data_IF_358422886838
#
_entry.id   IF_358422886838
#
_cell.length_a   1.000
_cell.length_b   1.000
_cell.length_c   1.000
_cell.angle_alpha   90.00
_cell.angle_beta   90.00
_cell.angle_gamma   90.00
#
_symmetry.space_group_name_H-M   'P 1'
#
loop_
_entity.id
_entity.type
_entity.pdbx_description
1 polymer ?
#
# COMPACT_ATOMS: atom_id res chain seq x y z
N UNK A 1 36.63 -14.57 -6.53
CA UNK A 1 35.44 -15.21 -6.74
C UNK A 1 34.59 -16.28 -5.75
N UNK A 2 35.51 -17.47 -5.32
CA UNK A 2 35.24 -18.25 -4.28
C UNK A 2 34.57 -17.68 -2.78
N UNK A 3 34.84 -16.51 -2.80
CA UNK A 3 34.66 -15.41 -1.45
C UNK A 3 33.11 -15.28 -1.09
N UNK A 4 32.60 -14.79 -2.40
CA UNK A 4 31.35 -14.06 -2.89
C UNK A 4 30.54 -15.32 -3.03
N UNK A 5 30.65 -16.33 -3.21
CA UNK A 5 29.86 -17.66 -3.64
C UNK A 5 29.97 -18.14 -2.26
N UNK A 6 30.42 -18.46 -1.25
CA UNK A 6 30.38 -19.24 -0.18
C UNK A 6 29.71 -18.05 0.75
N UNK A 7 29.89 -16.83 0.73
CA UNK A 7 28.87 -15.79 1.32
C UNK A 7 27.59 -16.05 1.61
N UNK A 8 26.73 -15.88 -0.54
CA UNK A 8 25.62 -15.83 -0.93
C UNK A 8 25.44 -17.20 -0.22
N UNK A 9 25.56 -18.64 -0.56
CA UNK A 9 25.66 -19.44 -0.29
C UNK A 9 25.04 -19.84 1.49
N UNK A 10 26.25 -19.21 2.08
CA UNK A 10 25.75 -19.05 4.05
C UNK A 10 24.60 -18.53 4.19
N UNK A 11 24.55 -17.41 3.87
CA UNK A 11 22.90 -16.30 3.52
C UNK A 11 21.91 -17.08 3.24
N UNK A 12 22.16 -18.25 2.32
CA UNK A 12 20.94 -18.86 1.78
C UNK A 12 20.86 -20.01 2.79
N UNK A 13 21.48 -20.63 3.66
CA UNK A 13 21.30 -21.49 4.43
C UNK A 13 20.81 -21.25 5.58
N UNK A 14 21.69 -19.65 5.82
CA UNK A 14 21.01 -19.13 6.96
C UNK A 14 19.52 -18.76 6.84
N UNK A 15 18.80 -18.18 5.80
CA UNK A 15 17.96 -18.02 5.74
C UNK A 15 16.86 -18.74 6.17
N UNK A 16 17.14 -20.41 5.17
CA UNK A 16 16.50 -21.39 5.41
C UNK A 16 16.20 -21.80 7.43
N UNK A 17 17.16 -21.69 7.31
CA UNK A 17 17.77 -22.11 9.17
C UNK A 17 16.82 -20.77 10.12
N UNK A 18 16.91 -19.96 9.61
CA UNK A 18 16.00 -18.69 10.44
C UNK A 18 14.54 -18.59 10.45
N UNK A 19 14.26 -19.61 9.80
CA UNK A 19 12.53 -19.56 9.40
C UNK A 19 12.00 -18.81 8.08
N UNK A 20 13.00 -18.18 7.41
CA UNK A 20 12.54 -16.96 6.48
C UNK A 20 11.60 -17.96 5.34
N UNK A 21 11.32 -18.79 4.91
CA UNK A 21 10.05 -19.61 4.37
C UNK A 21 8.66 -19.15 4.91
N UNK A 22 8.88 -19.35 6.40
CA UNK A 22 7.87 -19.20 6.99
C UNK A 22 7.45 -17.68 7.11
N UNK A 23 8.18 -16.68 7.44
CA UNK A 23 8.28 -15.60 7.19
C UNK A 23 7.72 -15.08 5.97
N UNK A 24 8.41 -15.25 4.85
CA UNK A 24 8.26 -14.80 3.49
C UNK A 24 6.39 -15.37 3.57
N UNK A 25 6.11 -16.57 3.61
CA UNK A 25 5.20 -17.27 3.45
C UNK A 25 3.83 -16.66 3.83
N UNK A 26 4.14 -16.60 5.17
CA UNK A 26 3.14 -15.21 6.16
C UNK A 26 3.11 -14.19 5.62
N UNK A 27 4.49 -13.48 5.26
CA UNK A 27 4.28 -11.93 4.72
C UNK A 27 3.03 -11.75 3.32
N UNK A 28 3.53 -12.93 2.68
CA UNK A 28 2.79 -13.27 1.24
C UNK A 28 1.40 -12.64 1.66
N UNK A 29 1.19 -14.11 2.60
CA UNK A 29 -0.23 -14.35 2.97
C UNK A 29 -0.84 -13.14 3.67
N UNK A 30 -0.52 -12.51 4.19
CA UNK A 30 -0.70 -10.69 4.96
C UNK A 30 -1.15 -10.31 4.01
N UNK A 31 -0.18 -9.66 2.95
CA UNK A 31 -0.02 -9.10 1.92
C UNK A 31 -1.43 -8.91 1.22
N UNK A 32 -1.50 -10.50 0.57
CA UNK A 32 -2.57 -10.56 -0.30
C UNK A 32 -3.87 -10.70 0.22
N UNK A 33 -4.49 -10.52 1.74
CA UNK A 33 -5.25 -10.35 2.48
C UNK A 33 -5.36 -8.89 2.77
N UNK A 34 -4.57 -8.61 3.39
CA UNK A 34 -4.73 -6.45 3.17
C UNK A 34 -4.40 -5.77 1.81
N UNK A 35 -4.93 -6.52 0.44
CA UNK A 35 -4.22 -5.76 -1.18
C UNK A 35 -5.74 -4.89 -0.88
N UNK A 36 -6.92 -5.80 -0.72
CA UNK A 36 -8.11 -5.50 -1.31
C UNK A 36 -8.75 -4.49 -0.50
N UNK A 37 -8.28 -4.23 0.95
CA UNK A 37 -8.74 -3.05 1.74
C UNK A 37 -8.00 -1.70 1.66
N UNK A 38 -6.69 -2.19 1.64
CA UNK A 38 -5.60 -1.11 1.07
C UNK A 38 -6.08 -0.67 0.09
N UNK A 39 -6.43 -1.21 -1.31
CA UNK A 39 -6.75 -0.48 -2.60
C UNK A 39 -8.11 0.31 -2.14
N UNK A 40 -9.21 -0.38 -1.47
CA UNK A 40 -10.37 0.56 -0.93
C UNK A 40 -10.05 1.77 -0.33
N UNK A 41 -9.09 1.66 1.02
CA UNK A 41 -8.64 2.89 1.58
C UNK A 41 -8.62 4.08 1.07
N UNK A 42 -7.14 3.46 -0.14
CA UNK A 42 -6.80 4.67 -1.11
C UNK A 42 -7.57 5.34 -1.97
N UNK A 43 -8.99 4.19 -2.66
CA UNK A 43 -9.83 4.85 -3.25
C UNK A 43 -10.74 5.98 -2.42
N UNK A 44 -10.72 5.38 -1.13
CA UNK A 44 -12.26 6.35 -0.43
C UNK A 44 -11.01 7.81 0.16
N UNK A 45 -9.76 7.67 0.11
CA UNK A 45 -8.86 8.82 0.71
C UNK A 45 -8.99 9.59 -0.51
N UNK A 46 -8.35 9.27 -2.14
CA UNK A 46 -8.71 10.08 -3.39
C UNK A 46 -9.86 10.77 -3.55
N UNK A 47 -10.68 10.02 -3.16
CA UNK A 47 -12.23 10.22 -3.81
C UNK A 47 -12.42 11.62 -2.53
N UNK A 48 -12.07 11.44 -1.31
CA UNK A 48 -12.47 12.80 -0.30
C UNK A 48 -11.52 13.61 -1.11
N UNK A 49 -10.33 13.45 -1.09
CA UNK A 49 -9.76 14.66 -1.65
C UNK A 49 -10.45 15.27 -2.93
N UNK A 50 -10.56 14.40 -3.91
CA UNK A 50 -11.16 14.81 -5.23
C UNK A 50 -12.14 15.49 -4.99
N UNK A 51 -12.98 14.45 -4.18
CA UNK A 51 -14.71 15.27 -4.20
C UNK A 51 -14.60 16.41 -3.76
N UNK A 52 -13.98 16.97 -3.14
CA UNK A 52 -13.92 18.45 -2.17
C UNK A 52 -13.83 19.72 -3.72
N UNK A 53 -12.19 19.03 -4.88
CA UNK A 53 -12.18 19.81 -5.60
C UNK A 53 -13.06 19.69 -6.99
N UNK A 54 -13.93 19.99 -7.61
CA UNK A 54 -14.02 19.46 -8.86
C UNK A 54 -13.07 19.48 -10.22
N UNK A 55 -12.31 20.54 -10.40
CA UNK A 55 -11.62 20.73 -11.54
C UNK A 55 -10.36 19.76 -11.20
N UNK A 56 -9.99 19.34 -10.04
CA UNK A 56 -8.34 18.21 -9.42
C UNK A 56 -9.19 17.30 -10.23
N UNK A 57 -10.67 16.87 -9.83
CA UNK A 57 -11.53 15.40 -10.23
C UNK A 57 -10.95 15.19 -11.77
N UNK A 58 -11.42 16.93 -12.43
CA UNK A 58 -11.00 16.60 -14.19
C UNK A 58 -9.96 16.57 -15.08
N UNK A 59 -9.63 16.96 -13.72
CA UNK A 59 -8.02 17.05 -14.22
C UNK A 59 -6.88 15.20 -14.15
N UNK A 60 -7.50 14.49 -12.97
CA UNK A 60 -7.11 13.00 -12.68
C UNK A 60 -8.03 12.13 -13.90
N UNK A 61 -9.45 12.59 -14.17
CA UNK A 61 -9.80 11.62 -15.04
C UNK A 61 -9.44 11.65 -16.03
N UNK A 62 -9.18 13.08 -16.78
CA UNK A 62 -8.78 12.97 -18.27
C UNK A 62 -7.49 12.44 -18.26
N UNK A 63 -6.39 12.66 -17.44
CA UNK A 63 -5.25 12.40 -17.48
C UNK A 63 -5.47 10.35 -17.02
N UNK A 64 -6.48 9.50 -16.33
CA UNK A 64 -6.53 8.37 -16.43
C UNK A 64 -7.02 7.62 -17.41
N UNK A 65 -7.79 8.22 -18.47
CA UNK A 65 -8.36 8.68 -19.92
C UNK A 65 -7.36 8.01 -20.97
N UNK A 66 -6.78 9.39 -21.18
CA UNK A 66 -5.05 9.22 -22.01
C UNK A 66 -4.27 8.36 -21.56
N UNK A 67 -4.04 7.49 -20.46
CA UNK A 67 -3.04 6.54 -20.05
C UNK A 67 -3.74 5.29 -20.55
N UNK A 68 -4.93 4.55 -19.99
CA UNK A 68 -5.66 3.71 -20.04
C UNK A 68 -6.80 3.64 -21.00
N UNK A 69 -6.45 3.82 -22.45
CA UNK A 69 -8.12 4.34 -23.37
C UNK A 69 -9.10 3.06 -23.61
N UNK A 70 -8.55 2.05 -22.76
CA UNK A 70 -9.33 0.66 -23.14
C UNK A 70 -9.97 0.04 -22.03
N UNK A 71 -9.88 0.60 -20.92
CA UNK A 71 -10.41 0.50 -19.30
C UNK A 71 -11.24 1.26 -19.12
N UNK A 72 -11.51 2.51 -19.79
CA UNK A 72 -11.74 3.62 -18.67
C UNK A 72 -13.20 3.53 -18.31
N UNK A 73 -14.46 3.23 -19.06
CA UNK A 73 -15.38 3.62 -18.85
C UNK A 73 -16.07 2.66 -17.48
N UNK A 74 -15.35 1.47 -17.14
CA UNK A 74 -16.16 0.79 -15.99
C UNK A 74 -15.20 1.31 -14.91
N UNK A 75 -13.89 1.55 -15.17
CA UNK A 75 -13.15 1.88 -14.39
C UNK A 75 -13.87 3.49 -13.51
N UNK A 76 -14.24 4.75 -14.46
CA UNK A 76 -14.67 5.50 -13.96
C UNK A 76 -15.77 5.36 -13.54
N UNK A 77 -16.78 4.85 -14.01
CA UNK A 77 -18.24 4.55 -13.44
C UNK A 77 -18.22 3.91 -12.27
N UNK A 78 -17.01 3.38 -11.34
CA UNK A 78 -16.93 2.55 -10.59
C UNK A 78 -16.60 4.13 -9.23
N UNK A 79 -15.35 4.33 -9.81
CA UNK A 79 -14.87 5.77 -9.71
C UNK A 79 -15.69 6.52 -8.91
N UNK A 80 -16.79 7.09 -10.01
CA UNK A 80 -17.61 8.17 -9.81
C UNK A 80 -18.81 7.32 -8.51
N UNK A 81 -19.13 6.06 -9.00
CA UNK A 81 -20.36 5.53 -8.00
C UNK A 81 -19.41 5.29 -6.31
N UNK A 82 -18.19 5.59 -6.52
CA UNK A 82 -17.47 5.49 -5.00
C UNK A 82 -17.34 6.88 -4.63
N UNK A 83 -16.92 7.84 -5.24
CA UNK A 83 -17.15 9.45 -5.00
C UNK A 83 -18.56 9.73 -4.24
N UNK A 84 -19.57 9.37 -4.90
CA UNK A 84 -20.93 9.59 -4.97
C UNK A 84 -21.66 9.59 -3.70
N UNK A 85 -20.88 7.76 -3.29
CA UNK A 85 -21.81 7.50 -1.62
C UNK A 85 -20.84 8.56 -0.79
N UNK A 86 -21.01 9.42 -0.63
CA UNK A 86 -20.78 10.35 0.93
C UNK A 86 -21.38 9.34 2.49
N UNK A 87 -21.98 9.24 2.24
CA UNK A 87 -22.41 8.21 3.66
C UNK A 87 -22.12 7.60 4.15
N UNK A 88 -20.75 6.41 3.82
CA UNK A 88 -20.20 5.59 4.37
C UNK A 88 -18.92 5.82 4.70
N UNK A 89 -18.46 7.00 4.60
CA UNK A 89 -16.71 7.75 4.37
C UNK A 89 -16.01 7.97 5.33
N UNK A 90 -16.75 7.51 6.63
CA UNK A 90 -15.80 7.90 7.62
C UNK A 90 -15.69 6.24 8.83
N UNK A 91 -17.09 6.11 8.72
CA UNK A 91 -16.65 4.12 9.63
C UNK A 91 -15.69 3.50 8.39
N UNK A 92 -16.48 2.88 6.86
CA UNK A 92 -15.84 2.76 6.35
C UNK A 92 -14.25 2.81 6.35
N UNK A 93 -13.96 3.89 6.32
CA UNK A 93 -12.58 4.50 5.88
C UNK A 93 -11.68 4.15 7.09
N UNK A 94 -12.38 4.36 8.34
CA UNK A 94 -11.53 3.74 9.59
C UNK A 94 -11.73 2.53 9.51
N UNK A 95 -12.23 1.28 8.86
CA UNK A 95 -12.50 0.13 8.82
C UNK A 95 -11.67 -0.44 7.54
N UNK A 96 -11.13 0.35 6.50
CA UNK A 96 -10.23 -0.15 6.11
C UNK A 96 -8.72 0.49 6.16
N UNK A 97 -8.52 1.36 6.79
CA UNK A 97 -7.07 1.81 7.48
C UNK A 97 -6.98 1.17 8.22
N UNK A 98 -7.72 0.30 9.53
CA UNK A 98 -8.10 -0.61 10.05
C UNK A 98 -7.23 -2.18 9.33
N UNK A 99 -7.95 -2.47 8.38
CA UNK A 99 -7.78 -4.30 7.48
C UNK A 99 -7.02 -3.88 7.24
N UNK A 100 -6.13 -2.65 6.82
CA UNK A 100 -4.75 -2.19 5.55
C UNK A 100 -3.50 -2.29 6.80
N UNK A 101 -3.93 -1.86 7.50
CA UNK A 101 -2.27 -1.78 8.90
C UNK A 101 -1.93 -2.95 8.80
N UNK A 102 -2.73 -4.37 8.85
CA UNK A 102 -2.43 -5.70 8.94
C UNK A 102 -0.61 -5.46 7.62
N UNK A 103 -0.88 -4.78 6.93
CA UNK A 103 0.09 -5.13 5.77
C UNK A 103 1.32 -4.34 6.51
N UNK A 104 1.46 -3.43 6.92
CA UNK A 104 2.83 -2.49 7.41
C UNK A 104 2.78 -3.50 8.61
N UNK A 105 2.50 -3.98 9.48
CA UNK A 105 2.46 -4.81 10.49
C UNK A 105 3.02 -6.38 10.22
N UNK A 106 2.97 -6.47 8.96
CA UNK A 106 3.71 -7.88 8.02
C UNK A 106 5.00 -7.51 7.65
N UNK A 107 5.50 -5.95 7.43
CA UNK A 107 6.50 -5.65 6.69
C UNK A 107 7.12 -5.61 7.86
N UNK A 108 7.09 -4.77 8.43
CA UNK A 108 7.82 -4.93 9.79
C UNK A 108 8.19 -5.58 10.88
N UNK A 109 7.13 -6.52 10.68
CA UNK A 109 7.57 -8.06 11.94
C UNK A 109 8.52 -8.83 10.78
N UNK A 110 8.24 -8.85 9.51
CA UNK A 110 9.62 -9.44 8.80
C UNK A 110 11.11 -8.55 8.64
N UNK A 111 10.96 -7.93 8.71
CA UNK A 111 12.11 -6.86 8.82
C UNK A 111 13.04 -6.79 10.47
N UNK A 112 12.00 -6.78 11.49
CA UNK A 112 12.72 -6.99 12.81
C UNK A 112 12.99 -8.61 12.98
N UNK A 113 12.52 -9.75 12.15
CA UNK A 113 13.00 -10.32 12.40
C UNK A 113 14.10 -11.04 11.63
N UNK A 114 14.41 -10.89 10.26
CA UNK A 114 15.53 -10.11 9.42
C UNK A 114 16.87 -9.63 9.64
N UNK A 115 16.33 -8.18 10.50
CA UNK A 115 17.30 -7.88 11.14
C UNK A 115 17.97 -8.37 12.41
N UNK A 116 17.26 -8.54 13.41
CA UNK A 116 17.21 -9.37 14.93
C UNK A 116 17.10 -8.34 15.54
N UNK A 117 16.23 -6.86 15.17
CA UNK A 117 15.75 -6.30 16.28
C UNK A 117 14.76 -6.49 16.87
N UNK A 118 14.57 -6.31 18.68
CA UNK A 118 13.57 -6.31 19.46
C UNK A 118 13.21 -4.75 19.66
N UNK A 119 13.21 -3.80 18.90
CA UNK A 119 12.12 -3.25 18.91
C UNK A 119 10.64 -2.96 18.52
N UNK A 120 10.11 -3.09 19.95
CA UNK A 120 8.46 -3.20 19.79
C UNK A 120 8.60 -1.47 19.46
N UNK A 121 8.20 -0.76 18.58
CA UNK A 121 7.81 0.48 18.46
C UNK A 121 6.06 0.32 19.00
N UNK A 122 5.55 0.97 19.09
CA UNK A 122 3.93 1.49 19.35
C UNK A 122 3.55 1.28 18.11
N UNK A 123 2.33 0.86 18.19
CA UNK A 123 1.18 0.27 17.09
C UNK A 123 0.73 1.69 16.56
N UNK A 124 0.72 2.90 17.64
CA UNK A 124 0.64 3.98 16.96
C UNK A 124 1.80 5.06 15.94
N UNK A 125 2.86 4.65 16.11
CA UNK A 125 3.81 4.89 15.23
C UNK A 125 4.28 3.95 13.60
N UNK A 126 4.01 3.10 14.02
CA UNK A 126 3.90 2.39 12.77
C UNK A 126 2.64 2.21 12.01
N UNK A 127 1.59 2.94 12.73
CA UNK A 127 0.79 3.59 11.81
C UNK A 127 0.48 4.61 11.00
N UNK A 128 1.58 6.08 11.98
CA UNK A 128 1.55 7.34 11.16
C UNK A 128 2.48 7.25 10.40
N UNK A 129 3.81 6.01 10.97
CA UNK A 129 5.15 5.95 9.33
C UNK A 129 4.56 5.55 8.35
N UNK A 130 3.46 4.27 8.40
CA UNK A 130 2.18 3.75 7.17
C UNK A 130 1.36 4.85 6.76
N UNK A 131 0.76 5.89 7.10
CA UNK A 131 -0.19 6.78 6.75
C UNK A 131 1.22 7.55 5.55
N UNK A 132 2.06 7.94 6.31
CA UNK A 132 3.32 8.94 5.70
C UNK A 132 3.89 8.20 4.46
N UNK A 133 4.74 6.93 4.85
CA UNK A 133 4.60 6.41 3.39
C UNK A 133 3.49 6.21 2.29
N UNK A 134 2.23 5.93 2.60
CA UNK A 134 1.18 5.87 1.80
C UNK A 134 1.34 7.33 1.22
N UNK A 135 1.23 8.57 1.93
CA UNK A 135 1.03 9.86 1.26
C UNK A 135 2.18 9.85 0.48
N UNK A 136 3.40 9.76 1.05
CA UNK A 136 4.59 10.03 0.16
C UNK A 136 4.41 9.58 -1.14
N UNK A 137 4.17 8.12 -1.30
CA UNK A 137 4.20 7.57 -2.49
C UNK A 137 3.05 8.26 -3.22
N UNK A 138 1.74 8.18 -2.89
CA UNK A 138 0.60 9.07 -3.57
C UNK A 138 0.84 10.51 -4.02
N UNK A 139 1.84 11.79 -3.21
CA UNK A 139 2.75 12.71 -3.63
C UNK A 139 3.28 12.70 -4.75
N UNK A 140 4.27 11.15 -5.15
CA UNK A 140 5.47 11.47 -5.94
C UNK A 140 4.56 10.49 -6.84
N UNK A 141 3.74 10.10 -6.82
CA UNK A 141 2.60 9.70 -7.70
C UNK A 141 2.33 10.97 -9.08
N UNK A 142 1.05 11.62 -7.96
CA UNK A 142 0.77 13.21 -8.11
C UNK A 142 1.94 13.82 -8.89
N UNK A 143 3.26 14.08 -8.88
CA UNK A 143 4.33 15.03 -8.68
C UNK A 143 4.72 14.23 -10.69
N UNK A 144 4.83 12.91 -10.83
CA UNK A 144 4.98 12.08 -11.96
C UNK A 144 3.83 12.42 -13.03
N UNK A 145 2.71 12.38 -12.59
CA UNK A 145 1.64 12.75 -13.03
C UNK A 145 1.83 14.72 -13.65
N UNK A 146 1.94 15.13 -12.69
CA UNK A 146 2.00 16.53 -12.93
C UNK A 146 3.21 17.23 -13.68
N UNK A 147 4.05 16.22 -13.67
CA UNK A 147 5.57 16.53 -14.67
C UNK A 147 5.55 16.06 -16.16
N UNK A 148 4.47 15.21 -16.42
CA UNK A 148 4.12 15.33 -17.91
C UNK A 148 2.78 15.44 -18.11
#
# INVERSE_FOLDING_TARGET
MMRYLRMLLKSFIDFFRDGGLMLAGSMSFFTMMALVPFCLFLVTILGQFLGHNRDFYQFFVSRLISFFPRITSQITEEIKRIITYHGLGKYSLLLYGFLSYQLFSSIESAINVIFKIRVKRSMIVSFILSLFVVTMIVAVLFISFGAT
#
